data_IF_388801080381
#
_entry.id   IF_388801080381
#
_cell.length_a   1.000
_cell.length_b   1.000
_cell.length_c   1.000
_cell.angle_alpha   90.00
_cell.angle_beta   90.00
_cell.angle_gamma   90.00
#
_symmetry.space_group_name_H-M   'P 1'
#
loop_
_entity.id
_entity.type
_entity.pdbx_description
1 polymer ?
#
# COMPACT_ATOMS: atom_id res chain seq x y z
N UNK A 1 19.37 8.42 -12.89
CA UNK A 1 18.38 7.52 -13.24
C UNK A 1 17.08 8.00 -13.05
N UNK A 2 16.89 8.67 -11.43
CA UNK A 2 16.03 8.84 -11.15
C UNK A 2 15.14 10.30 -11.09
N UNK A 3 16.28 11.28 -11.62
CA UNK A 3 15.95 12.81 -12.04
C UNK A 3 15.64 12.36 -13.22
N UNK A 4 16.00 11.16 -14.02
CA UNK A 4 15.65 11.78 -15.50
C UNK A 4 14.22 11.06 -16.00
N UNK A 5 14.36 9.61 -15.15
CA UNK A 5 13.09 8.61 -15.73
C UNK A 5 11.65 9.40 -14.47
N UNK A 6 12.04 9.81 -13.28
CA UNK A 6 10.64 10.11 -12.19
C UNK A 6 10.98 11.34 -12.17
N UNK A 7 11.48 12.64 -12.21
CA UNK A 7 12.14 13.86 -11.61
C UNK A 7 12.37 14.04 -10.51
N UNK A 8 12.92 13.00 -9.71
CA UNK A 8 13.15 12.58 -8.33
C UNK A 8 14.78 13.26 -8.38
N UNK A 9 14.89 14.96 -8.14
CA UNK A 9 16.16 15.63 -7.72
C UNK A 9 16.84 14.67 -6.39
N UNK A 10 18.10 15.39 -5.85
CA UNK A 10 18.72 14.92 -4.85
C UNK A 10 18.35 15.21 -3.60
N UNK A 11 18.01 16.94 -3.67
CA UNK A 11 17.36 17.20 -2.68
C UNK A 11 15.92 16.83 -1.89
N UNK A 12 15.43 16.65 -2.71
CA UNK A 12 13.83 15.58 -2.33
C UNK A 12 14.06 14.28 -2.19
N UNK A 13 15.67 13.59 -2.46
CA UNK A 13 15.84 12.57 -1.53
C UNK A 13 16.24 12.24 -0.14
N UNK A 14 16.95 13.76 -0.01
CA UNK A 14 17.79 13.78 0.73
C UNK A 14 16.14 14.53 2.06
N UNK A 15 15.59 15.26 1.94
CA UNK A 15 14.35 15.85 2.70
C UNK A 15 13.46 14.57 2.72
N UNK A 16 13.25 13.72 1.79
CA UNK A 16 12.07 12.32 2.32
C UNK A 16 13.16 11.45 3.35
N UNK A 17 14.74 11.30 3.25
CA UNK A 17 15.20 10.79 4.18
C UNK A 17 15.18 11.37 5.60
N UNK A 18 15.30 12.32 5.33
CA UNK A 18 15.37 13.24 7.05
C UNK A 18 13.85 13.08 7.95
N UNK A 19 12.62 12.50 6.59
CA UNK A 19 11.13 12.21 7.08
C UNK A 19 11.01 10.45 7.65
N UNK A 20 12.10 10.01 7.07
CA UNK A 20 12.33 8.41 7.50
C UNK A 20 12.85 8.20 8.82
N UNK A 21 13.67 9.37 8.80
CA UNK A 21 14.54 9.55 10.30
C UNK A 21 13.65 10.19 11.73
N UNK A 22 13.04 10.87 11.39
CA UNK A 22 11.78 11.15 12.00
C UNK A 22 10.37 10.38 12.57
N UNK A 23 10.59 9.26 11.54
CA UNK A 23 8.98 8.54 11.98
C UNK A 23 9.46 7.71 13.58
N UNK A 24 8.23 8.50 14.24
CA UNK A 24 7.71 7.91 15.00
C UNK A 24 6.75 6.94 15.55
N UNK A 25 6.40 6.39 16.73
CA UNK A 25 5.20 5.49 16.86
C UNK A 25 3.72 5.87 16.12
N UNK A 26 3.99 7.07 16.70
CA UNK A 26 2.39 7.72 16.55
C UNK A 26 2.31 7.56 15.09
N UNK A 27 3.54 8.48 14.21
CA UNK A 27 3.48 8.63 12.88
C UNK A 27 3.03 6.97 12.63
N UNK A 28 3.44 5.80 13.17
CA UNK A 28 3.35 4.88 12.67
C UNK A 28 1.45 4.37 12.56
N UNK A 29 1.14 4.51 13.73
CA UNK A 29 -0.24 4.21 14.32
C UNK A 29 -1.42 4.82 13.54
N UNK A 30 -0.99 6.15 13.36
CA UNK A 30 -2.14 7.36 12.49
C UNK A 30 -1.73 7.02 11.27
N UNK A 31 -0.96 6.71 10.31
CA UNK A 31 -0.97 6.46 8.98
C UNK A 31 -1.62 4.68 9.03
N UNK A 32 -1.50 4.27 9.73
CA UNK A 32 -2.17 2.77 9.50
C UNK A 32 -3.58 3.12 9.48
N UNK A 33 -4.49 3.64 10.62
CA UNK A 33 -5.36 3.65 10.73
C UNK A 33 -6.15 4.87 9.67
N UNK A 34 -5.65 5.91 8.56
CA UNK A 34 -5.84 6.27 7.99
C UNK A 34 -5.64 5.52 6.73
N UNK A 35 -4.72 5.09 6.33
CA UNK A 35 -4.65 4.68 5.01
C UNK A 35 -5.21 2.99 4.91
N UNK A 36 -4.57 1.76 5.98
CA UNK A 36 -4.92 0.47 5.75
C UNK A 36 -6.09 0.18 6.66
N UNK A 37 -7.10 1.07 7.32
CA UNK A 37 -8.38 1.09 8.24
C UNK A 37 -9.51 0.15 6.97
N UNK A 38 -10.48 -0.14 7.53
CA UNK A 38 -11.21 -0.50 6.49
C UNK A 38 -12.08 0.73 6.12
N UNK A 39 -12.64 0.24 4.90
CA UNK A 39 -13.10 1.82 4.43
C UNK A 39 -12.38 2.88 4.03
N UNK A 40 -11.04 2.98 4.16
CA UNK A 40 -10.34 4.04 4.22
C UNK A 40 -9.07 3.79 2.66
N UNK A 41 -9.52 3.25 2.42
CA UNK A 41 -8.66 2.64 0.74
C UNK A 41 -9.31 1.78 -0.09
N UNK A 42 -9.53 1.85 -1.31
CA UNK A 42 -9.81 1.16 -2.48
C UNK A 42 -8.61 -0.16 -2.40
N UNK A 43 -9.06 -1.57 -1.56
CA UNK A 43 -8.62 -2.70 -1.86
C UNK A 43 -8.83 -3.50 -3.02
N UNK A 44 -8.19 -4.49 -2.84
CA UNK A 44 -8.17 -5.70 -4.41
C UNK A 44 -7.27 -6.74 -4.00
N UNK A 45 -8.19 -7.68 -3.77
CA UNK A 45 -7.36 -9.24 -3.73
C UNK A 45 -7.65 -10.20 -5.25
N UNK A 46 -6.10 -10.26 -4.87
CA UNK A 46 -6.21 -11.97 -6.01
C UNK A 46 -5.62 -13.03 -5.65
N UNK A 47 -6.03 -13.97 -6.07
CA UNK A 47 -5.70 -15.38 -5.01
C UNK A 47 -5.36 -16.22 -6.86
N UNK A 48 -3.92 -17.27 -6.46
CA UNK A 48 -3.38 -17.96 -7.70
C UNK A 48 -3.82 -19.55 -6.98
N UNK A 49 -4.23 -20.06 -7.14
CA UNK A 49 -4.29 -21.66 -6.68
C UNK A 49 -5.35 -22.55 -7.22
N UNK A 50 -5.58 -24.04 -6.66
CA UNK A 50 -6.60 -24.76 -7.32
C UNK A 50 -8.22 -24.01 -6.99
N UNK A 51 -9.08 -24.79 -6.95
CA UNK A 51 -10.70 -24.55 -6.65
C UNK A 51 -10.64 -24.78 -5.76
N UNK A 52 -11.34 -23.64 -4.93
CA UNK A 52 -11.46 -22.84 -3.41
C UNK A 52 -13.24 -23.10 -3.44
N UNK A 53 -14.19 -23.62 -2.85
CA UNK A 53 -15.33 -23.97 -2.41
C UNK A 53 -15.85 -22.43 -1.37
N UNK A 54 -14.97 -22.18 -0.49
CA UNK A 54 -15.52 -21.00 -0.01
C UNK A 54 -15.38 -19.68 -1.02
N UNK A 55 -14.47 -19.25 -2.08
CA UNK A 55 -14.02 -18.27 -2.78
C UNK A 55 -15.18 -18.67 -3.91
N UNK A 56 -15.52 -20.16 -3.86
CA UNK A 56 -16.44 -20.25 -5.41
C UNK A 56 -18.21 -19.31 -4.78
N UNK A 57 -18.54 -19.67 -3.05
CA UNK A 57 -19.49 -19.59 -2.75
C UNK A 57 -19.46 -18.06 -2.58
N UNK A 58 -18.89 -17.50 -2.92
CA UNK A 58 -18.61 -15.79 -1.78
C UNK A 58 -19.13 -15.34 -3.55
N UNK A 59 -20.32 -14.37 -3.63
CA UNK A 59 -20.60 -13.54 -4.59
C UNK A 59 -20.02 -12.44 -4.87
N UNK A 60 -18.67 -11.81 -3.89
CA UNK A 60 -17.82 -10.82 -3.84
C UNK A 60 -16.92 -11.23 -4.88
N UNK A 61 -16.47 -12.29 -4.98
CA UNK A 61 -15.36 -12.88 -5.77
C UNK A 61 -15.74 -13.46 -7.36
N UNK A 62 -15.01 -12.98 -8.15
CA UNK A 62 -14.76 -13.19 -9.60
C UNK A 62 -13.52 -14.53 -9.80
N UNK A 63 -14.60 -15.35 -10.31
CA UNK A 63 -13.17 -16.53 -10.67
C UNK A 63 -13.50 -16.37 -11.84
N UNK A 64 -11.73 -16.68 -12.30
CA UNK A 64 -11.29 -16.54 -13.43
C UNK A 64 -10.18 -17.95 -14.14
#
# INVERSE_FOLDING_TARGET
MNLFMCGISDELKQQFREQLFAVDKSSIVDVANKYLGFGQRTAAVAILGPANDKVNSDPSWVVR
#
